data_IF_508340752055
#
_entry.id   IF_508340752055
#
_cell.length_a   1.000
_cell.length_b   1.000
_cell.length_c   1.000
_cell.angle_alpha   90.00
_cell.angle_beta   90.00
_cell.angle_gamma   90.00
#
_symmetry.space_group_name_H-M   'P 1'
#
loop_
_entity.id
_entity.type
_entity.pdbx_description
1 polymer ?
#
# COMPACT_ATOMS: atom_id res chain seq x y z
N UNK A 1 10.09 18.10 -18.41
CA UNK A 1 8.94 17.59 -17.31
C UNK A 1 8.27 18.24 -16.89
N UNK A 2 6.16 17.80 -16.76
CA UNK A 2 5.73 18.56 -16.01
C UNK A 2 5.30 17.68 -14.98
N UNK A 3 4.18 18.54 -14.14
CA UNK A 3 3.84 18.29 -12.50
C UNK A 3 2.62 16.98 -13.27
N UNK A 4 1.29 17.49 -14.30
CA UNK A 4 0.41 16.80 -14.70
C UNK A 4 1.56 15.11 -15.53
N UNK A 5 2.75 15.26 -15.64
CA UNK A 5 3.31 14.10 -16.38
C UNK A 5 4.16 13.31 -15.66
N UNK A 6 4.39 13.99 -14.31
CA UNK A 6 4.83 13.14 -12.89
C UNK A 6 3.45 11.97 -12.40
N UNK A 7 2.33 13.39 -12.34
CA UNK A 7 1.00 12.14 -11.58
C UNK A 7 0.73 11.46 -12.38
N UNK A 8 0.52 11.30 -13.76
CA UNK A 8 -0.51 10.82 -15.20
C UNK A 8 -0.25 9.44 -14.73
N UNK A 9 0.49 8.91 -14.63
CA UNK A 9 0.93 7.49 -14.43
C UNK A 9 0.38 6.77 -13.21
N UNK A 10 0.32 7.12 -11.97
CA UNK A 10 -0.59 6.84 -11.24
C UNK A 10 -2.08 7.08 -11.06
N UNK A 11 -2.62 8.55 -11.66
CA UNK A 11 -3.87 8.42 -11.97
C UNK A 11 -4.67 7.25 -13.11
N UNK A 12 -3.32 6.93 -13.94
CA UNK A 12 -4.02 5.91 -14.68
C UNK A 12 -3.84 4.57 -13.66
N UNK A 13 -3.09 4.38 -13.43
CA UNK A 13 -2.83 3.14 -12.85
C UNK A 13 -4.40 3.03 -11.42
N UNK A 14 -4.65 4.22 -11.02
CA UNK A 14 -6.01 4.50 -9.85
C UNK A 14 -7.09 4.01 -10.82
N UNK A 15 -7.44 4.28 -11.87
CA UNK A 15 -8.40 4.41 -12.91
C UNK A 15 -8.45 2.70 -13.22
N UNK A 16 -7.15 2.65 -14.02
CA UNK A 16 -7.08 0.99 -14.60
C UNK A 16 -7.60 0.19 -12.66
N UNK A 17 -7.20 0.22 -12.08
CA UNK A 17 -7.10 -0.42 -10.52
C UNK A 17 -9.20 -0.74 -10.33
N UNK A 18 -9.49 0.18 -10.66
CA UNK A 18 -11.31 0.37 -10.76
C UNK A 18 -12.15 -0.75 -11.49
N UNK A 19 -10.83 -1.13 -12.45
CA UNK A 19 -11.72 -1.70 -13.68
C UNK A 19 -10.92 -2.99 -13.64
N UNK A 20 -10.18 -3.41 -12.59
CA UNK A 20 -9.11 -4.93 -12.64
C UNK A 20 -9.86 -5.12 -11.25
N UNK A 21 -10.27 -4.39 -10.13
CA UNK A 21 -11.18 -5.03 -8.92
C UNK A 21 -12.45 -5.48 -9.58
N UNK A 22 -13.52 -5.10 -10.39
CA UNK A 22 -14.56 -5.39 -10.99
C UNK A 22 -14.22 -6.69 -11.84
N UNK A 23 -12.89 -6.86 -12.47
CA UNK A 23 -12.89 -7.91 -13.25
C UNK A 23 -11.99 -8.91 -12.35
N UNK A 24 -11.67 -8.87 -11.27
CA UNK A 24 -10.97 -10.11 -10.32
C UNK A 24 -12.38 -10.31 -9.42
N UNK A 25 -13.21 -9.73 -8.86
CA UNK A 25 -14.57 -10.32 -8.00
C UNK A 25 -14.87 -10.93 -8.82
N UNK A 26 -15.36 -10.46 -10.32
CA UNK A 26 -16.13 -11.19 -11.14
C UNK A 26 -15.37 -12.58 -11.46
N UNK A 27 -14.27 -12.42 -11.87
CA UNK A 27 -13.93 -14.00 -11.77
C UNK A 27 -13.43 -14.72 -10.74
N UNK A 28 -13.59 -14.31 -9.68
CA UNK A 28 -13.65 -15.05 -8.17
C UNK A 28 -15.23 -15.86 -8.09
N UNK A 29 -15.88 -14.44 -8.03
CA UNK A 29 -17.19 -14.91 -7.49
C UNK A 29 -18.50 -15.29 -8.66
N UNK A 30 -17.93 -15.08 -10.03
CA UNK A 30 -19.11 -15.41 -10.82
C UNK A 30 -20.63 -14.99 -10.83
N UNK A 31 -20.42 -12.93 -9.84
CA UNK A 31 -21.60 -12.31 -9.73
C UNK A 31 -21.29 -11.00 -10.36
N UNK A 32 -22.00 -10.89 -11.14
CA UNK A 32 -22.16 -9.15 -11.87
C UNK A 32 -22.43 -8.77 -10.96
N UNK A 33 -23.46 -8.56 -10.27
CA UNK A 33 -23.90 -7.63 -8.93
C UNK A 33 -22.92 -7.11 -8.11
N UNK A 34 -22.27 -7.92 -7.30
CA UNK A 34 -20.85 -8.10 -6.40
C UNK A 34 -19.72 -7.17 -7.39
N UNK A 35 -19.94 -7.29 -8.03
CA UNK A 35 -18.30 -7.20 -9.00
C UNK A 35 -18.95 -5.28 -9.29
N UNK A 36 -19.78 -4.89 -9.39
CA UNK A 36 -20.35 -3.70 -10.09
C UNK A 36 -20.27 -2.95 -8.84
N UNK A 37 -20.95 -3.35 -7.63
CA UNK A 37 -20.56 -2.83 -6.50
C UNK A 37 -19.18 -2.59 -5.76
N UNK A 38 -18.60 -4.04 -6.23
CA UNK A 38 -17.19 -3.70 -5.77
C UNK A 38 -16.27 -2.61 -6.76
N UNK A 39 -16.66 -2.71 -7.58
CA UNK A 39 -15.91 -1.12 -8.46
C UNK A 39 -16.65 -0.10 -7.88
N UNK A 40 -17.84 0.06 -8.04
CA UNK A 40 -18.30 1.10 -7.24
C UNK A 40 -17.55 1.91 -5.61
N UNK A 41 -17.79 1.10 -4.99
CA UNK A 41 -17.27 0.73 -3.44
C UNK A 41 -14.93 1.39 -3.74
N UNK A 42 -14.66 0.62 -4.66
CA UNK A 42 -13.80 0.85 -5.39
C UNK A 42 -13.27 2.09 -5.36
N UNK A 43 -14.15 2.99 -6.40
CA UNK A 43 -14.08 4.25 -7.02
C UNK A 43 -14.22 5.43 -5.79
N UNK A 44 -14.98 5.34 -5.01
CA UNK A 44 -15.22 6.14 -3.91
C UNK A 44 -14.56 6.21 -2.43
N UNK A 45 -13.37 4.77 -2.68
CA UNK A 45 -12.16 4.80 -1.36
C UNK A 45 -11.74 5.70 -1.40
N UNK A 46 -11.54 6.08 0.19
CA UNK A 46 -10.55 7.01 0.33
C UNK A 46 -9.13 6.92 0.08
N UNK A 47 -8.77 5.96 0.53
CA UNK A 47 -7.19 5.13 0.32
C UNK A 47 -7.05 4.62 -1.27
N UNK A 48 -7.99 4.96 -2.30
CA UNK A 48 -7.37 4.76 -3.77
C UNK A 48 -7.12 6.04 -4.28
N UNK A 49 -8.75 7.33 -3.77
CA UNK A 49 -8.27 8.23 -4.72
C UNK A 49 -6.87 9.08 -4.14
N UNK A 50 -6.55 8.69 -3.04
CA UNK A 50 -5.66 9.57 -2.42
C UNK A 50 -4.44 8.83 -2.96
N UNK A 51 -3.43 7.89 -3.10
CA UNK A 51 -2.24 7.65 -3.35
C UNK A 51 -2.51 7.16 -5.19
N UNK A 52 -3.91 7.39 -5.46
CA UNK A 52 -3.96 7.57 -7.28
C UNK A 52 -3.63 8.95 -7.84
N UNK A 53 -4.28 10.03 -6.76
CA UNK A 53 -3.36 11.67 -6.93
C UNK A 53 -2.10 12.18 -6.54
N UNK A 54 -1.71 11.36 -5.86
CA UNK A 54 -0.28 11.51 -5.93
C UNK A 54 0.84 10.95 -6.95
N UNK A 55 1.62 11.61 -6.74
CA UNK A 55 3.11 10.12 -8.03
C UNK A 55 3.55 9.56 -7.31
N UNK A 56 2.56 8.39 -6.91
CA UNK A 56 3.18 6.78 -5.50
C UNK A 56 3.50 6.26 -6.35
N UNK A 57 4.68 5.54 -6.05
CA UNK A 57 4.86 4.39 -7.39
C UNK A 57 4.26 3.44 -6.74
N UNK A 58 3.53 3.25 -5.55
CA UNK A 58 3.00 1.78 -5.26
C UNK A 58 1.23 1.63 -5.66
N UNK A 59 0.98 2.75 -6.52
CA UNK A 59 -0.46 2.53 -6.86
C UNK A 59 -0.17 1.96 -8.48
N UNK A 60 0.80 2.24 -8.71
CA UNK A 60 1.05 1.82 -10.09
C UNK A 60 1.68 0.05 -9.91
N UNK A 61 2.04 0.28 -8.75
CA UNK A 61 2.26 -1.46 -8.03
C UNK A 61 1.06 -2.12 -7.86
N UNK A 62 0.33 -1.55 -7.16
CA UNK A 62 -0.97 -2.25 -6.71
C UNK A 62 -1.84 -2.59 -7.96
N UNK A 63 -2.11 -1.83 -9.25
CA UNK A 63 -2.54 -2.04 -10.56
C UNK A 63 -1.91 -3.40 -11.23
N UNK A 64 -0.13 -3.62 -11.09
CA UNK A 64 0.20 -4.53 -11.93
C UNK A 64 -0.26 -5.75 -11.33
N UNK A 65 -0.21 -5.37 -9.68
CA UNK A 65 -0.34 -7.09 -8.53
C UNK A 65 -1.61 -7.47 -8.96
N UNK A 66 -3.29 -6.37 -9.23
CA UNK A 66 -4.08 -6.73 -9.39
C UNK A 66 -4.59 -7.32 -11.13
N UNK A 67 -3.50 -6.88 -11.97
CA UNK A 67 -3.19 -7.37 -13.46
C UNK A 67 -3.11 -8.64 -13.36
N UNK A 68 -1.62 -9.03 -12.31
CA UNK A 68 -1.37 -10.11 -12.13
C UNK A 68 -2.42 -11.27 -11.70
N UNK A 69 -3.10 -10.97 -10.78
CA UNK A 69 -4.31 -11.43 -9.76
C UNK A 69 -5.29 -11.85 -11.18
N UNK A 70 -5.32 -11.32 -11.90
CA UNK A 70 -6.37 -11.24 -12.90
C UNK A 70 -6.09 -12.23 -13.68
N UNK A 71 -4.97 -12.21 -14.37
CA UNK A 71 -4.58 -13.27 -15.42
C UNK A 71 -4.05 -14.22 -14.77
N UNK A 72 -3.52 -14.63 -13.41
CA UNK A 72 -3.34 -15.67 -13.18
C UNK A 72 -4.70 -16.81 -12.44
N UNK A 73 -5.88 -15.68 -12.31
CA UNK A 73 -7.38 -16.51 -12.26
C UNK A 73 -7.91 -16.77 -13.37
N UNK A 74 -7.51 -16.43 -14.70
CA UNK A 74 -7.75 -16.53 -16.00
C UNK A 74 -7.00 -17.59 -16.86
N UNK A 75 -5.71 -17.90 -15.86
CA UNK A 75 -5.18 -19.24 -16.40
C UNK A 75 -5.34 -19.93 -15.73
N UNK A 76 -5.84 -20.21 -14.83
CA UNK A 76 -6.48 -21.62 -14.69
C UNK A 76 -8.01 -22.18 -15.81
N UNK A 77 -8.14 -21.31 -16.38
CA UNK A 77 -9.15 -22.19 -17.65
C UNK A 77 -8.12 -21.70 -18.72
N UNK A 78 -7.02 -21.14 -19.07
CA UNK A 78 -6.30 -21.12 -20.72
C UNK A 78 -5.10 -20.44 -19.71
N UNK A 79 -4.07 -21.34 -20.28
CA UNK A 79 -2.61 -21.77 -19.33
C UNK A 79 -1.86 -20.66 -19.90
N UNK A 80 -2.12 -20.13 -21.13
CA UNK A 80 -1.43 -18.85 -21.79
C UNK A 80 -1.27 -17.34 -20.73
N UNK A 81 -2.71 -17.08 -19.97
CA UNK A 81 -2.39 -16.22 -19.20
C UNK A 81 -1.51 -16.36 -18.09
N UNK A 82 -1.06 -17.59 -17.95
CA UNK A 82 0.35 -17.34 -16.60
C UNK A 82 1.37 -16.30 -17.12
N UNK A 83 1.95 -16.61 -18.26
CA UNK A 83 3.03 -15.85 -18.54
C UNK A 83 2.69 -14.22 -19.06
N UNK A 84 1.40 -13.90 -18.92
CA UNK A 84 1.09 -12.42 -18.32
C UNK A 84 0.95 -12.17 -17.21
N UNK A 85 0.56 -13.21 -16.07
CA UNK A 85 0.49 -13.13 -14.47
C UNK A 85 1.78 -12.84 -14.20
N UNK A 86 2.87 -14.11 -14.42
CA UNK A 86 4.14 -13.79 -14.16
C UNK A 86 4.99 -12.51 -14.75
N UNK A 87 4.16 -11.97 -15.87
CA UNK A 87 5.28 -10.66 -15.99
C UNK A 87 4.44 -9.40 -14.87
N UNK A 88 3.45 -9.11 -14.74
CA UNK A 88 3.10 -8.41 -13.99
C UNK A 88 3.54 -8.50 -13.11
N UNK A 89 3.38 -9.91 -12.46
CA UNK A 89 4.07 -9.99 -10.75
C UNK A 89 5.44 -9.73 -10.57
N UNK A 90 6.24 -9.94 -11.83
CA UNK A 90 7.58 -9.31 -12.00
C UNK A 90 7.67 -8.00 -12.18
N UNK A 91 6.83 -6.98 -12.70
CA UNK A 91 7.29 -5.74 -13.20
C UNK A 91 6.48 -5.00 -11.68
N UNK A 92 6.17 -5.33 -10.81
CA UNK A 92 5.93 -5.01 -9.57
C UNK A 92 6.58 -4.73 -8.51
N UNK A 93 8.03 -5.91 -8.77
CA UNK A 93 9.34 -5.55 -8.11
C UNK A 93 10.33 -4.69 -8.60
N UNK A 94 10.22 -3.87 -9.98
CA UNK A 94 10.73 -2.80 -10.42
C UNK A 94 9.71 -1.52 -10.01
N UNK A 95 8.60 -1.59 -10.13
CA UNK A 95 7.83 -0.76 -9.70
C UNK A 95 7.86 0.02 -8.44
N UNK A 96 7.62 -0.83 -7.37
CA UNK A 96 7.68 -0.67 -6.14
C UNK A 96 8.85 -1.32 -4.89
N UNK A 97 9.45 -0.71 -3.96
CA UNK A 97 10.45 -1.49 -3.10
C UNK A 97 9.40 -2.89 -2.41
N UNK A 98 8.56 -1.74 -1.87
CA UNK A 98 8.07 -2.48 -0.97
C UNK A 98 6.87 -3.44 -1.67
N UNK A 99 6.91 -3.57 -2.79
CA UNK A 99 6.56 -4.81 -3.76
C UNK A 99 6.76 -6.36 -3.36
N UNK A 100 8.20 -5.88 -3.13
CA UNK A 100 9.02 -7.32 -3.20
C UNK A 100 8.66 -7.94 -2.07
N UNK A 101 8.06 -8.12 -0.97
CA UNK A 101 7.08 -8.40 0.01
C UNK A 101 5.76 -8.82 -0.51
N UNK A 102 5.29 -7.19 -0.51
CA UNK A 102 3.18 -8.07 -0.71
C UNK A 102 3.25 -8.33 -2.02
N UNK A 103 3.95 -8.19 -3.12
CA UNK A 103 3.76 -8.86 -4.44
C UNK A 103 3.56 -10.86 -4.03
N UNK A 104 5.05 -10.88 -3.02
CA UNK A 104 5.29 -12.27 -2.96
C UNK A 104 4.41 -13.01 -2.14
N UNK A 105 3.69 -12.09 -0.69
CA UNK A 105 2.67 -12.35 -0.09
C UNK A 105 1.12 -12.98 -1.12
N UNK A 106 1.27 -12.14 -2.25
CA UNK A 106 -0.01 -12.49 -2.54
C UNK A 106 0.24 -13.48 -3.75
N UNK A 107 1.19 -13.73 -4.10
CA UNK A 107 1.56 -15.16 -5.16
C UNK A 107 1.62 -16.31 -4.80
N UNK A 108 2.06 -16.25 -3.12
CA UNK A 108 2.24 -17.04 -2.32
C UNK A 108 0.78 -17.61 -1.48
N UNK A 109 0.15 -16.78 -1.18
CA UNK A 109 -1.46 -17.15 -1.10
C UNK A 109 -2.03 -17.57 -2.10
N UNK A 110 -2.20 -17.07 -3.75
CA UNK A 110 -2.31 -17.77 -4.83
C UNK A 110 -2.56 -18.74 -5.16
N UNK A 111 -1.05 -19.61 -4.61
CA UNK A 111 -0.54 -20.70 -4.78
C UNK A 111 -0.79 -21.61 -3.90
N UNK A 112 -1.25 -21.06 -2.27
CA UNK A 112 -1.53 -22.05 -1.36
C UNK A 112 -3.38 -22.52 -2.25
N UNK A 113 -3.93 -21.04 -2.16
CA UNK A 113 -5.43 -21.48 -2.28
C UNK A 113 -6.03 -22.16 -3.60
N UNK A 114 -4.90 -21.80 -4.31
CA UNK A 114 -5.30 -22.67 -5.71
C UNK A 114 -4.34 -23.34 -5.83
N UNK A 115 -4.09 -24.27 -5.52
CA UNK A 115 -2.52 -24.97 -5.84
C UNK A 115 -2.97 -26.17 -6.40
N UNK A 116 -3.86 -27.43 -5.92
CA UNK A 116 -4.50 -28.27 -6.92
C UNK A 116 -4.95 -28.29 -8.22
N UNK A 117 -5.92 -26.89 -8.57
CA UNK A 117 -5.90 -26.14 -9.79
C UNK A 117 -4.59 -26.33 -10.90
N UNK A 118 -3.34 -24.92 -10.27
CA UNK A 118 -2.32 -24.63 -10.69
C UNK A 118 -1.09 -25.95 -10.91
N UNK A 119 -1.34 -26.78 -10.35
CA UNK A 119 -0.53 -27.69 -11.08
C UNK A 119 -1.35 -29.07 -11.84
N UNK A 120 -2.69 -28.43 -12.70
CA UNK A 120 -3.15 -28.30 -14.02
C UNK A 120 -2.71 -28.23 -14.79
N UNK A 121 -2.14 -26.61 -14.76
CA UNK A 121 -1.57 -25.89 -15.71
C UNK A 121 -0.60 -26.96 -16.50
N UNK A 122 -0.38 -26.81 -18.17
CA UNK A 122 0.76 -27.44 -18.77
C UNK A 122 2.06 -26.78 -18.43
N UNK A 123 3.04 -28.04 -18.66
CA UNK A 123 4.43 -27.67 -18.33
C UNK A 123 4.92 -26.53 -19.39
N UNK A 124 4.32 -26.15 -20.21
CA UNK A 124 4.54 -25.29 -21.02
C UNK A 124 4.61 -24.08 -20.60
N UNK A 125 3.59 -23.76 -20.55
CA UNK A 125 3.42 -22.34 -19.62
C UNK A 125 3.67 -22.23 -18.47
N UNK A 126 4.09 -23.14 -17.75
CA UNK A 126 4.91 -23.15 -16.56
C UNK A 126 5.84 -22.56 -16.76
N UNK A 127 6.61 -23.59 -17.32
CA UNK A 127 8.56 -22.93 -18.08
C UNK A 127 8.60 -21.96 -18.66
N UNK A 128 7.28 -21.31 -19.40
CA UNK A 128 7.44 -19.79 -20.11
C UNK A 128 7.10 -18.80 -19.18
N UNK A 129 6.36 -19.02 -17.98
CA UNK A 129 5.90 -17.97 -17.24
C UNK A 129 6.95 -17.34 -16.31
N UNK A 130 7.90 -19.00 -15.52
CA UNK A 130 9.28 -18.75 -15.17
C UNK A 130 10.09 -18.46 -15.18
N UNK A 131 10.62 -18.61 -16.98
CA UNK A 131 11.23 -17.55 -17.76
C UNK A 131 11.09 -16.66 -17.82
N UNK A 132 10.04 -15.91 -18.31
CA UNK A 132 9.64 -14.39 -18.46
C UNK A 132 9.55 -13.64 -17.17
N UNK A 133 9.09 -14.29 -16.17
CA UNK A 133 9.34 -13.66 -14.82
C UNK A 133 10.82 -13.39 -14.38
N UNK A 134 11.62 -14.19 -14.27
CA UNK A 134 13.10 -14.72 -14.19
C UNK A 134 14.19 -13.01 -14.94
N UNK A 135 13.50 -13.31 -16.43
CA UNK A 135 13.43 -11.68 -17.50
C UNK A 135 13.53 -10.30 -17.05
N UNK A 136 12.68 -10.48 -16.61
CA UNK A 136 11.55 -9.26 -16.25
C UNK A 136 12.31 -8.72 -14.54
N UNK A 137 12.70 -9.68 -13.80
CA UNK A 137 12.82 -9.49 -12.74
C UNK A 137 14.57 -9.36 -12.35
N UNK A 138 15.37 -9.69 -13.43
CA UNK A 138 16.46 -9.55 -13.83
C UNK A 138 17.48 -8.29 -12.99
N UNK A 139 16.60 -7.24 -13.55
CA UNK A 139 17.59 -5.95 -13.04
C UNK A 139 17.29 -5.51 -11.60
N UNK A 140 16.43 -6.18 -11.12
CA UNK A 140 16.14 -6.33 -9.62
C UNK A 140 16.96 -7.16 -8.61
N UNK A 141 16.87 -8.42 -9.30
CA UNK A 141 18.10 -9.48 -8.57
C UNK A 141 19.51 -9.04 -8.84
N UNK A 142 19.64 -8.76 -9.92
CA UNK A 142 21.30 -7.99 -9.99
C UNK A 142 21.63 -6.89 -9.12
N UNK A 143 20.83 -6.02 -9.03
CA UNK A 143 21.05 -5.24 -7.88
C UNK A 143 20.70 -5.38 -6.64
N UNK A 144 20.80 -6.76 -6.01
CA UNK A 144 20.45 -7.65 -4.96
C UNK A 144 22.11 -7.52 -4.26
N UNK A 145 22.92 -8.42 -5.52
CA UNK A 145 23.87 -9.38 -5.74
C UNK A 145 25.16 -7.74 -5.45
N UNK A 146 24.88 -6.32 -6.30
CA UNK A 146 25.58 -5.64 -5.79
C UNK A 146 25.43 -5.02 -4.67
N UNK A 147 25.09 -5.37 -3.51
CA UNK A 147 25.31 -4.96 -2.09
C UNK A 147 24.14 -3.93 -2.00
N UNK A 148 23.18 -3.39 -2.92
CA UNK A 148 22.52 -2.38 -2.55
C UNK A 148 21.07 -2.38 -2.13
N UNK A 149 20.90 -3.79 -0.97
CA UNK A 149 20.23 -4.60 -0.52
C UNK A 149 19.79 -3.16 1.47
N UNK A 150 21.18 -2.36 1.36
CA UNK A 150 21.20 -1.53 2.53
C UNK A 150 20.13 -1.08 3.09
N UNK A 151 19.04 -0.74 2.07
CA UNK A 151 17.85 0.19 2.18
C UNK A 151 16.97 -0.76 3.06
N UNK A 152 17.03 -1.80 2.99
CA UNK A 152 16.24 -3.36 4.28
C UNK A 152 16.55 -2.86 4.99
N UNK A 153 17.62 -2.71 5.66
CA UNK A 153 17.95 -3.04 6.97
C UNK A 153 17.31 -1.26 7.36
N UNK A 154 17.52 -0.53 7.11
CA UNK A 154 17.23 0.81 7.28
C UNK A 154 15.37 0.95 7.69
N UNK A 155 15.07 0.42 7.26
CA UNK A 155 13.33 0.36 7.07
C UNK A 155 12.85 -1.07 8.09
N UNK A 156 13.95 -1.93 8.57
CA UNK A 156 13.48 -3.37 9.13
C UNK A 156 13.09 -3.27 10.97
N UNK A 157 12.32 -2.95 10.97
CA UNK A 157 11.96 -3.32 12.12
C UNK A 157 13.36 -3.61 13.61
N UNK A 158 13.71 -5.29 13.16
CA UNK A 158 14.58 -5.72 13.62
C UNK A 158 16.13 -4.98 13.53
N UNK A 159 16.18 -4.11 12.99
CA UNK A 159 17.08 -2.93 13.10
C UNK A 159 17.12 -2.38 14.38
N UNK A 160 16.50 -1.69 15.36
CA UNK A 160 15.68 -0.95 16.28
C UNK A 160 15.85 -1.72 17.30
N UNK A 161 16.57 -1.49 17.71
CA UNK A 161 17.26 -2.58 19.39
C UNK A 161 16.71 -1.71 20.09
N UNK A 162 15.88 -2.20 21.26
CA UNK A 162 15.38 -1.41 22.68
C UNK A 162 16.52 -0.80 23.07
N UNK A 163 16.86 0.57 23.97
CA UNK A 163 17.58 1.02 24.35
C UNK A 163 18.08 0.22 25.80
N UNK A 164 19.58 -0.28 26.23
CA UNK A 164 19.83 -0.75 27.01
C UNK A 164 19.67 -0.40 28.59
N UNK A 165 20.05 1.01 28.76
CA UNK A 165 18.84 1.59 29.46
C UNK A 165 17.78 1.66 29.80
N UNK A 166 16.66 1.69 29.22
CA UNK A 166 15.36 1.40 28.87
C UNK A 166 15.06 0.26 29.46
N UNK A 167 15.46 -0.93 29.14
CA UNK A 167 15.59 -2.49 29.39
C UNK A 167 16.10 -1.83 31.14
N UNK A 168 17.15 -1.76 31.35
CA UNK A 168 17.09 -1.54 33.19
C UNK A 168 16.47 -1.09 34.01
N UNK A 169 15.79 -0.08 33.35
CA UNK A 169 14.91 1.00 34.51
C UNK A 169 13.53 -0.32 34.64
N UNK A 170 13.71 -0.87 33.43
CA UNK A 170 12.24 -1.79 33.82
C UNK A 170 12.41 -3.11 34.78
N UNK A 171 13.92 -3.56 34.83
CA UNK A 171 14.34 -4.99 35.06
C UNK A 171 14.62 -4.43 36.89
N UNK A 172 14.90 -2.88 36.98
CA UNK A 172 15.41 -2.34 38.34
C UNK A 172 13.82 -2.09 39.21
N UNK A 173 13.37 -1.70 38.10
CA UNK A 173 11.56 -1.76 39.06
C UNK A 173 11.03 -2.70 39.60
N UNK A 174 11.49 -4.47 38.57
CA UNK A 174 11.23 -5.05 39.30
C UNK A 174 11.70 -6.06 40.28
N UNK A 175 12.94 -5.57 40.48
CA UNK A 175 14.23 -6.20 41.42
C UNK A 175 14.20 -7.92 40.44
N UNK A 176 14.09 -7.66 39.23
CA UNK A 176 14.41 -8.58 38.44
C UNK A 176 15.79 -8.97 37.95
N UNK A 177 16.45 -9.51 37.48
CA UNK A 177 17.58 -9.89 36.72
C UNK A 177 17.49 -10.02 35.19
N UNK A 178 18.26 -9.96 34.42
CA UNK A 178 18.75 -10.90 32.79
C UNK A 178 18.72 -11.97 33.09
N UNK A 179 18.36 -13.07 32.50
CA UNK A 179 18.27 -14.61 32.81
C UNK A 179 17.44 -15.07 33.94
N UNK A 180 16.32 -13.93 34.74
CA UNK A 180 15.15 -14.51 35.43
C UNK A 180 14.33 -15.33 34.69
N UNK A 181 13.01 -15.91 35.02
CA UNK A 181 12.07 -16.79 34.59
C UNK A 181 11.10 -15.28 33.82
N UNK A 182 11.05 -14.66 35.32
CA UNK A 182 10.18 -12.96 34.61
C UNK A 182 10.78 -12.67 33.25
N UNK A 183 12.11 -12.62 33.24
CA UNK A 183 12.90 -11.47 31.82
C UNK A 183 12.14 -12.40 30.70
N UNK A 184 12.43 -13.36 30.76
CA UNK A 184 12.35 -14.38 29.71
C UNK A 184 10.49 -14.11 28.84
N UNK A 185 9.94 -14.35 29.97
CA UNK A 185 8.33 -13.84 29.84
C UNK A 185 7.72 -12.54 29.40
N UNK A 186 8.26 -11.78 30.32
CA UNK A 186 8.00 -10.29 30.07
C UNK A 186 9.03 -9.02 29.58
N UNK A 187 10.17 -9.34 29.47
CA UNK A 187 11.05 -8.27 29.44
C UNK A 187 12.69 -8.76 28.01
N UNK A 188 12.54 -9.86 27.53
CA UNK A 188 12.99 -10.27 26.76
C UNK A 188 13.42 -10.07 25.15
N UNK A 189 14.17 -9.44 24.49
CA UNK A 189 14.19 -8.63 23.28
C UNK A 189 13.20 -9.45 21.74
N UNK A 190 13.16 -11.20 22.09
CA UNK A 190 11.94 -11.40 21.37
C UNK A 190 10.61 -10.85 22.15
N UNK A 191 10.47 -11.11 23.16
CA UNK A 191 9.05 -10.16 23.26
C UNK A 191 8.26 -8.97 23.48
N UNK A 192 9.79 -8.20 23.44
CA UNK A 192 9.68 -7.17 22.98
C UNK A 192 9.38 -6.86 21.56
N UNK A 193 10.10 -7.10 20.32
CA UNK A 193 9.91 -7.16 18.79
C UNK A 193 8.32 -7.95 18.80
N UNK A 194 8.15 -9.11 19.16
CA UNK A 194 6.67 -9.93 19.52
C UNK A 194 5.33 -8.91 19.75
N UNK A 195 5.81 -7.97 20.96
CA UNK A 195 5.08 -6.72 21.51
C UNK A 195 4.82 -5.79 20.21
N UNK A 196 6.34 -5.27 19.89
CA UNK A 196 6.23 -4.05 18.53
C UNK A 196 5.52 -4.80 17.29
N UNK A 197 5.62 -5.42 16.77
CA UNK A 197 4.95 -6.69 15.79
C UNK A 197 3.65 -6.69 15.63
N UNK A 198 2.70 -7.37 17.42
CA UNK A 198 1.24 -7.56 17.03
C UNK A 198 0.54 -6.04 17.11
N UNK A 199 1.48 -5.00 18.06
CA UNK A 199 1.11 -3.70 17.64
C UNK A 199 0.64 -3.04 16.65
N UNK A 200 1.61 -3.10 15.85
CA UNK A 200 1.46 -2.52 14.13
C UNK A 200 0.44 -3.34 13.66
N UNK A 201 0.54 -4.69 13.77
CA UNK A 201 -0.08 -5.30 13.52
C UNK A 201 -1.71 -5.16 13.38
N UNK A 202 -2.55 -5.03 14.74
CA UNK A 202 -3.34 -4.33 15.05
C UNK A 202 -3.88 -2.87 14.87
N UNK A 203 -2.58 -2.02 14.98
CA UNK A 203 -3.13 -0.88 14.79
C UNK A 203 -3.36 -0.41 13.24
N UNK A 204 -3.19 -1.62 12.31
CA UNK A 204 -3.72 -1.35 10.85
C UNK A 204 -5.41 -1.76 10.45
N UNK A 205 -5.57 -2.74 11.77
CA UNK A 205 -6.56 -2.93 12.15
C UNK A 205 -7.87 -2.14 12.66
N UNK A 206 -6.92 -0.99 13.36
CA UNK A 206 -7.75 -0.81 14.28
C UNK A 206 -9.00 0.87 13.61
N UNK A 207 -10.02 1.18 14.29
CA UNK A 207 -10.99 2.28 13.93
C UNK A 207 -10.11 3.51 13.65
N UNK A 208 -9.54 3.55 14.58
CA UNK A 208 -8.41 5.05 14.22
C UNK A 208 -7.85 4.96 12.90
N UNK A 209 -7.11 3.96 12.37
CA UNK A 209 -6.38 3.93 11.14
C UNK A 209 -7.74 3.78 9.96
N UNK A 210 -8.54 2.93 9.86
CA UNK A 210 -9.55 2.35 8.77
C UNK A 210 -10.47 3.65 8.96
N UNK A 211 -11.20 4.05 9.98
CA UNK A 211 -12.15 5.07 9.53
C UNK A 211 -12.00 6.51 10.53
N UNK A 212 -11.27 6.94 11.07
CA UNK A 212 -10.82 8.11 11.87
C UNK A 212 -9.87 9.00 11.37
N UNK A 213 -8.34 8.80 11.58
CA UNK A 213 -7.31 9.00 11.51
C UNK A 213 -6.53 8.84 10.24
N UNK A 214 -6.70 7.19 9.89
CA UNK A 214 -5.36 7.21 8.12
C UNK A 214 -4.16 6.95 9.34
N UNK A 215 -3.47 7.26 8.64
CA UNK A 215 -1.65 7.23 9.11
C UNK A 215 -1.71 8.28 9.65
N UNK A 216 -2.02 8.17 10.93
CA UNK A 216 -2.11 9.21 11.68
C UNK A 216 0.11 9.31 12.11
N UNK A 217 0.57 8.90 11.63
CA UNK A 217 1.87 8.53 11.94
C UNK A 217 2.47 9.36 10.52
N UNK A 218 1.62 9.66 9.34
CA UNK A 218 2.72 10.73 8.31
C UNK A 218 1.59 11.34 7.48
N UNK A 219 0.92 12.82 7.76
CA UNK A 219 0.19 13.64 7.22
C UNK A 219 -0.23 13.89 5.98
N UNK A 220 1.10 13.07 5.12
CA UNK A 220 1.55 13.10 3.38
C UNK A 220 0.36 11.93 3.18
N UNK A 221 0.11 11.08 4.25
CA UNK A 221 -0.76 9.68 3.39
C UNK A 221 -2.11 9.46 3.90
N UNK A 222 -3.13 10.58 4.24
CA UNK A 222 -4.18 10.88 4.79
C UNK A 222 -4.98 11.93 4.50
N UNK A 223 -5.87 12.17 4.73
CA UNK A 223 -6.59 13.44 4.73
C UNK A 223 -6.91 13.62 6.34
N UNK A 224 -6.69 14.80 6.70
CA UNK A 224 -7.34 15.56 7.84
C UNK A 224 -8.34 14.86 8.24
N UNK A 225 -8.63 14.35 9.62
CA UNK A 225 -9.85 13.87 10.66
C UNK A 225 -10.33 12.43 9.42
N UNK A 226 -10.04 12.36 8.59
CA UNK A 226 -10.26 10.77 7.67
C UNK A 226 -9.68 9.66 7.94
N UNK A 227 -9.99 8.63 7.98
CA UNK A 227 -9.74 7.61 7.67
C UNK A 227 -9.40 6.89 6.04
N UNK A 228 -8.93 5.99 6.38
CA UNK A 228 -8.21 5.27 4.59
C UNK A 228 -9.66 4.70 4.29
N UNK A 229 -10.62 4.44 4.85
CA UNK A 229 -12.01 3.97 4.39
C UNK A 229 -13.15 5.26 4.81
N UNK A 230 -13.76 5.27 4.34
CA UNK A 230 -14.82 6.30 5.01
C UNK A 230 -15.98 5.38 6.01
N UNK A 231 -16.27 6.27 6.91
CA UNK A 231 -17.24 6.35 8.05
C UNK A 231 -18.03 5.44 8.06
N UNK A 232 -18.89 5.67 6.84
CA UNK A 232 -20.04 4.93 6.23
C UNK A 232 -19.54 3.04 6.12
N UNK A 233 -18.24 2.90 5.74
CA UNK A 233 -17.73 1.86 5.70
C UNK A 233 -17.94 1.01 7.03
N UNK A 234 -17.48 1.98 7.48
CA UNK A 234 -17.72 0.77 9.62
C UNK A 234 -18.65 0.10 9.61
N UNK A 235 -19.74 0.20 9.28
CA UNK A 235 -21.37 -0.40 9.75
C UNK A 235 -21.33 -1.57 8.33
N UNK A 236 -21.09 -0.98 7.01
CA UNK A 236 -21.42 -1.92 5.93
C UNK A 236 -19.89 -3.39 6.09
N UNK A 237 -18.75 -2.82 6.65
CA UNK A 237 -17.63 -3.99 6.76
C UNK A 237 -18.17 -4.89 7.86
N UNK A 238 -18.83 -4.23 9.00
CA UNK A 238 -19.13 -5.71 10.19
C UNK A 238 -20.41 -6.13 9.41
N UNK A 239 -21.39 -5.42 8.67
CA UNK A 239 -22.24 -6.14 8.08
C UNK A 239 -21.93 -7.24 7.13
N UNK A 240 -20.58 -6.89 6.12
CA UNK A 240 -20.15 -7.93 5.11
C UNK A 240 -19.39 -9.19 5.56
N UNK A 241 -18.80 -8.42 6.57
CA UNK A 241 -18.04 -9.49 7.40
C UNK A 241 -18.60 -11.08 7.65
N UNK A 242 -20.18 -10.67 8.40
CA UNK A 242 -20.96 -11.06 9.11
C UNK A 242 -21.49 -12.16 7.88
N UNK A 243 -22.17 -11.64 6.38
CA UNK A 243 -21.84 -12.16 5.27
C UNK A 243 -21.02 -13.18 5.00
N UNK A 244 -19.74 -13.04 4.99
CA UNK A 244 -18.88 -13.44 4.36
C UNK A 244 -18.55 -14.50 5.01
N UNK A 245 -19.13 -14.73 6.53
CA UNK A 245 -18.48 -15.37 7.06
C UNK A 245 -19.46 -16.73 7.36
N UNK A 246 -20.86 -16.23 7.14
CA UNK A 246 -21.94 -17.29 6.88
C UNK A 246 -21.99 -18.18 5.78
N UNK A 247 -21.31 -17.60 4.95
CA UNK A 247 -21.04 -18.48 3.28
C UNK A 247 -20.54 -19.56 3.46
N UNK A 248 -20.84 -20.61 2.96
CA UNK A 248 -19.96 -21.63 2.88
C UNK A 248 -18.23 -21.42 2.37
N UNK A 249 -17.19 -21.52 3.45
CA UNK A 249 -15.88 -20.65 2.64
C UNK A 249 -15.80 -21.62 1.68
N UNK A 250 -15.67 -21.43 0.59
CA UNK A 250 -14.89 -21.76 -0.48
C UNK A 250 -13.75 -21.24 -1.12
N UNK A 251 -12.72 -21.89 -1.58
CA UNK A 251 -11.49 -21.05 -1.85
C UNK A 251 -11.22 -19.71 -2.34
N UNK A 252 -12.35 -19.28 -2.73
CA UNK A 252 -12.18 -17.73 -3.42
C UNK A 252 -12.72 -16.88 -2.20
N UNK A 253 -13.16 -17.73 -1.14
CA UNK A 253 -13.07 -16.87 0.26
C UNK A 253 -11.93 -17.18 1.12
N UNK A 254 -11.63 -17.86 1.03
CA UNK A 254 -10.46 -18.21 1.93
C UNK A 254 -9.06 -17.21 1.19
N UNK A 255 -8.98 -17.13 -0.19
CA UNK A 255 -7.92 -16.26 -0.67
C UNK A 255 -8.44 -14.80 -0.68
N UNK A 256 -9.43 -14.19 -0.69
CA UNK A 256 -9.73 -12.80 0.25
C UNK A 256 -9.30 -12.72 1.62
N UNK A 257 -9.79 -13.58 2.77
CA UNK A 257 -9.16 -13.93 3.68
C UNK A 257 -8.22 -13.73 4.46
N UNK A 258 -7.16 -15.11 3.78
CA UNK A 258 -5.80 -15.01 3.73
C UNK A 258 -5.18 -13.62 3.41
N UNK A 259 -5.58 -12.94 2.01
CA UNK A 259 -5.02 -11.78 1.94
C UNK A 259 -5.22 -10.65 2.60
N UNK A 260 -6.60 -10.74 3.42
CA UNK A 260 -6.71 -9.38 4.07
C UNK A 260 -5.93 -9.62 5.61
N UNK A 261 -5.46 -11.11 6.07
CA UNK A 261 -4.48 -11.00 7.35
C UNK A 261 -3.08 -10.85 7.13
N UNK A 262 -2.84 -11.04 6.14
CA UNK A 262 -1.56 -11.17 5.50
C UNK A 262 -1.04 -9.77 4.56
N UNK A 263 -1.97 -9.19 3.95
CA UNK A 263 -1.37 -7.58 3.40
C UNK A 263 -1.21 -6.48 4.16
N UNK A 264 -0.95 -6.77 5.92
CA UNK A 264 -0.29 -5.28 6.45
C UNK A 264 1.25 -5.92 7.04
N UNK A 265 1.59 -7.04 6.25
CA UNK A 265 2.86 -7.85 7.22
C UNK A 265 4.12 -6.85 6.31
N UNK A 266 3.92 -5.90 5.04
CA UNK A 266 5.21 -5.17 4.53
C UNK A 266 5.12 -3.90 5.28
N UNK A 267 3.98 -3.87 5.99
CA UNK A 267 3.94 -2.24 6.69
C UNK A 267 4.07 -2.81 8.98
N UNK A 268 3.95 -4.15 8.99
CA UNK A 268 4.22 -4.72 10.40
C UNK A 268 5.76 -4.71 10.36
N UNK A 269 5.99 -5.07 9.19
CA UNK A 269 7.60 -5.46 9.58
C UNK A 269 8.49 -4.15 8.86
N UNK A 270 8.61 -2.93 8.78
CA UNK A 270 8.96 -1.92 8.85
C UNK A 270 9.16 -1.12 10.23
N UNK A 271 9.52 0.12 10.09
CA UNK A 271 10.41 0.93 11.50
C UNK A 271 8.82 1.42 12.00
N UNK A 272 8.13 1.89 11.36
CA UNK A 272 7.23 2.52 11.59
C UNK A 272 5.81 1.80 12.35
N UNK A 273 4.89 2.34 13.20
CA UNK A 273 3.78 2.31 13.83
C UNK A 273 2.17 1.91 12.75
N UNK A 274 2.35 2.91 11.94
CA UNK A 274 1.41 2.56 11.22
C UNK A 274 1.89 2.89 9.38
N UNK A 275 1.50 2.87 8.36
CA UNK A 275 1.81 3.17 7.10
C UNK A 275 1.33 2.91 5.70
N UNK A 276 0.62 4.08 5.61
CA UNK A 276 -0.93 3.67 4.55
C UNK A 276 -0.13 3.23 2.94
N UNK A 277 1.11 3.45 2.86
CA UNK A 277 1.31 3.40 1.31
C UNK A 277 2.03 1.81 1.27
N UNK A 278 2.44 1.49 2.51
CA UNK A 278 3.01 -0.11 2.56
C UNK A 278 2.05 -1.23 2.69
N UNK A 279 0.26 -1.08 3.61
CA UNK A 279 -0.41 -1.40 3.24
C UNK A 279 -1.77 -1.46 2.70
N UNK A 280 -1.49 -0.69 0.99
CA UNK A 280 -2.48 -0.40 0.51
C UNK A 280 -2.92 -1.36 -0.15
N UNK A 281 -2.37 -2.69 -0.08
CA UNK A 281 -2.88 -3.87 -0.77
C UNK A 281 -3.94 -4.69 -0.19
N UNK A 282 -4.12 -4.30 1.33
CA UNK A 282 -5.38 -4.29 2.46
C UNK A 282 -6.54 -3.82 1.79
N UNK A 283 -6.20 -2.79 1.10
CA UNK A 283 -7.62 -2.31 0.56
C UNK A 283 -8.79 -2.83 -0.64
N UNK A 284 -7.91 -3.87 -1.10
CA UNK A 284 -8.50 -5.05 -2.17
C UNK A 284 -9.74 -5.88 -1.52
N UNK A 285 -9.14 -6.75 -0.32
CA UNK A 285 -9.79 -7.38 0.63
C UNK A 285 -10.82 -6.94 1.30
N UNK A 286 -10.66 -5.92 1.73
CA UNK A 286 -11.67 -4.72 2.63
C UNK A 286 -12.74 -4.52 1.61
N UNK A 287 -12.26 -3.95 0.33
CA UNK A 287 -13.39 -3.50 -0.42
C UNK A 287 -14.46 -4.45 -0.53
N UNK A 288 -13.87 -5.86 -1.07
CA UNK A 288 -14.59 -6.77 -1.21
C UNK A 288 -15.65 -7.22 -0.25
N UNK A 289 -14.92 -7.50 0.79
CA UNK A 289 -16.21 -7.83 2.28
C UNK A 289 -17.17 -6.71 2.44
N UNK A 290 -17.11 -5.66 2.29
CA UNK A 290 -17.49 -4.06 2.23
C UNK A 290 -18.47 -4.19 1.09
N UNK A 291 -18.42 -4.44 -0.02
CA UNK A 291 -18.97 -5.11 -1.34
C UNK A 291 -20.05 -6.06 -1.02
N UNK A 292 -19.89 -7.13 0.08
CA UNK A 292 -21.02 -8.14 0.65
C UNK A 292 -21.89 -7.36 1.58
N UNK A 293 -21.69 -6.24 1.93
CA UNK A 293 -22.19 -5.53 3.00
C UNK A 293 -23.57 -4.57 2.00
N UNK A 294 -23.08 -4.12 1.12
CA UNK A 294 -23.22 -3.35 0.40
C UNK A 294 -24.51 -3.82 -0.57
N UNK A 295 -23.90 -4.89 -0.82
CA UNK A 295 -25.30 -6.14 -1.69
C UNK A 295 -26.20 -6.32 -0.92
N UNK A 296 -26.40 -5.75 0.37
CA UNK A 296 -27.56 -6.53 1.05
C UNK A 296 -28.63 -5.42 2.26
N UNK A 297 -27.24 -4.11 2.14
CA UNK A 297 -28.11 -3.35 2.81
C UNK A 297 -29.24 -2.03 2.31
N UNK A 298 -29.50 -1.02 2.82
CA UNK A 298 -31.11 -0.84 2.67
C UNK A 298 -30.51 -0.07 1.73
N UNK A 299 -31.47 0.75 0.44
CA UNK A 299 -31.40 1.73 -0.10
C UNK A 299 -30.81 2.65 0.50
N UNK A 300 -31.12 3.36 1.68
CA UNK A 300 -30.96 4.53 2.24
C UNK A 300 -29.41 4.80 2.97
N UNK A 301 -28.91 3.85 2.80
CA UNK A 301 -27.71 3.53 3.57
C UNK A 301 -26.74 4.15 2.22
N UNK A 302 -26.92 4.29 0.96
CA UNK A 302 -26.25 4.97 -0.39
C UNK A 302 -26.55 6.49 -0.03
N UNK A 303 -27.28 7.14 0.70
CA UNK A 303 -27.27 8.39 1.01
C UNK A 303 -26.20 8.92 2.19
N UNK A 304 -26.26 7.83 3.53
CA UNK A 304 -25.04 8.07 4.00
C UNK A 304 -23.52 8.65 3.68
N UNK A 305 -23.31 7.31 2.75
CA UNK A 305 -22.16 6.47 1.74
C UNK A 305 -21.97 7.97 1.38
N UNK A 306 -23.18 9.00 0.43
CA UNK A 306 -23.23 10.10 -0.09
C UNK A 306 -22.38 10.77 0.51
N UNK A 307 -23.25 11.38 1.74
CA UNK A 307 -22.78 12.21 2.76
C UNK A 307 -21.16 11.96 3.10
N UNK A 308 -21.06 11.14 3.77
CA UNK A 308 -19.51 10.33 3.93
C UNK A 308 -18.29 10.47 2.78
N UNK A 309 -18.54 10.30 1.89
CA UNK A 309 -18.11 10.58 1.01
C UNK A 309 -17.57 12.22 0.30
N UNK A 310 -18.66 13.52 0.62
CA UNK A 310 -18.54 14.55 0.56
C UNK A 310 -17.63 14.88 1.49
N UNK A 311 -18.24 14.71 2.75
CA UNK A 311 -17.29 14.98 3.65
C UNK A 311 -15.56 14.12 3.77
N UNK A 312 -15.54 13.41 3.04
CA UNK A 312 -13.85 13.19 2.76
C UNK A 312 -13.72 14.35 1.84
N UNK A 313 -14.35 14.19 0.49
CA UNK A 313 -14.25 15.45 -0.46
C UNK A 313 -13.61 16.75 -0.36
N UNK A 314 -14.42 17.31 0.93
CA UNK A 314 -14.05 17.97 1.51
C UNK A 314 -12.79 18.62 2.59
N UNK A 315 -12.60 16.97 3.01
CA UNK A 315 -11.40 17.44 3.77
C UNK A 315 -10.04 17.03 2.92
N UNK A 316 -10.54 16.45 1.97
CA UNK A 316 -9.11 16.40 0.61
C UNK A 316 -8.57 17.34 -0.30
N UNK A 317 -9.76 17.97 -0.48
CA UNK A 317 -9.45 19.23 -1.29
C UNK A 317 -9.39 20.28 -0.87
N UNK A 318 -10.14 20.30 0.46
CA UNK A 318 -10.24 22.03 1.40
C UNK A 318 -9.60 21.91 1.98
N UNK A 319 -9.23 21.01 2.93
CA UNK A 319 -8.17 20.57 4.06
C UNK A 319 -6.99 20.43 3.94
N UNK A 320 -6.74 19.42 3.04
CA UNK A 320 -5.40 18.90 2.92
C UNK A 320 -4.40 20.29 2.57
N UNK A 321 -4.93 21.06 1.23
CA UNK A 321 -3.70 22.01 0.68
C UNK A 321 -3.73 23.09 1.90
N UNK A 322 -4.75 23.03 2.97
CA UNK A 322 -4.16 24.21 4.23
C UNK A 322 -3.42 23.69 5.58
N UNK A 323 -3.92 22.66 5.62
CA UNK A 323 -3.56 21.98 7.09
C UNK A 323 -1.75 20.99 7.11
N UNK A 324 -1.41 20.72 5.46
CA UNK A 324 -0.87 19.47 5.18
C UNK A 324 0.12 20.47 4.35
N UNK A 325 0.10 21.69 3.62
CA UNK A 325 1.00 22.36 2.73
C UNK A 325 2.38 21.99 2.90
N UNK A 326 2.84 22.48 4.38
CA UNK A 326 3.85 22.21 5.15
C UNK A 326 4.57 21.16 4.71
N UNK A 327 3.48 20.02 4.59
CA UNK A 327 4.37 18.61 4.46
C UNK A 327 4.21 18.08 3.22
N UNK A 328 4.09 18.71 2.30
CA UNK A 328 4.20 19.10 0.69
C UNK A 328 5.08 19.47 0.11
N UNK A 329 5.95 20.70 1.01
CA UNK A 329 6.96 21.46 0.95
C UNK A 329 6.57 22.34 -0.32
N UNK A 330 4.98 22.82 -0.21
CA UNK A 330 4.84 24.04 -0.44
C UNK A 330 5.73 25.14 -0.61
N UNK A 331 5.28 26.49 -1.41
CA UNK A 331 6.45 27.32 -1.68
C UNK A 331 7.89 27.35 -2.71
N UNK A 332 8.13 26.00 -3.00
CA UNK A 332 9.30 25.50 -3.26
C UNK A 332 9.31 26.09 -4.84
N UNK A 333 7.89 26.07 -5.69
CA UNK A 333 8.02 26.40 -6.96
C UNK A 333 7.78 27.91 -7.06
N UNK A 334 7.03 28.21 -5.80
CA UNK A 334 7.06 30.11 -5.59
C UNK A 334 8.11 30.46 -5.93
N UNK A 335 9.83 29.73 -5.05
CA UNK A 335 10.58 30.25 -4.84
C UNK A 335 12.01 30.05 -5.96
N UNK A 336 11.71 29.19 -6.71
CA UNK A 336 12.45 28.49 -8.55
C UNK A 336 11.99 29.50 -9.22
N UNK A 337 10.48 29.86 -9.16
CA UNK A 337 9.73 30.85 -10.27
C UNK A 337 9.92 32.24 -9.73
N UNK A 338 10.47 33.00 -8.95
CA UNK A 338 10.80 34.19 -8.59
C UNK A 338 12.63 34.35 -8.33
N UNK A 339 13.22 33.34 -7.97
CA UNK A 339 14.59 33.41 -8.49
C UNK A 339 15.45 33.36 -10.09
N UNK A 340 14.39 32.52 -10.25
CA UNK A 340 15.42 31.79 -11.63
C UNK A 340 15.77 33.30 -12.61
N UNK A 341 14.31 34.00 -12.72
CA UNK A 341 14.70 35.22 -13.67
C UNK A 341 16.12 36.04 -13.61
N UNK A 342 15.82 36.48 -11.89
CA UNK A 342 16.99 37.31 -11.20
C UNK A 342 18.79 36.64 -10.74
N UNK A 343 18.38 35.07 -11.22
CA UNK A 343 19.71 34.49 -10.79
C UNK A 343 21.00 35.31 -10.80
N UNK A 344 21.10 35.51 -12.69
CA UNK A 344 22.20 36.12 -12.97
C UNK A 344 22.63 37.29 -13.14
N UNK A 345 21.99 37.76 -11.99
CA UNK A 345 22.56 39.40 -11.03
C UNK A 345 23.10 39.23 -9.73
N UNK A 346 23.29 37.80 -9.55
CA UNK A 346 23.89 38.01 -8.08
C UNK A 346 24.95 36.46 -8.64
N UNK A 347 26.38 37.00 -8.08
CA UNK A 347 27.56 36.56 -8.14
C UNK A 347 27.46 34.83 -7.30
N UNK A 348 26.21 34.63 -6.27
CA UNK A 348 26.15 33.61 -5.75
C UNK A 348 24.55 33.57 -5.17
N UNK A 349 23.45 32.25 -5.55
CA UNK A 349 22.54 32.17 -5.00
C UNK A 349 22.67 30.97 -3.73
N UNK A 350 22.15 30.97 -2.73
CA UNK A 350 21.61 30.51 -1.74
C UNK A 350 20.91 29.92 -0.88
N UNK A 351 20.38 28.80 -1.31
CA UNK A 351 18.95 28.32 -0.88
C UNK A 351 19.42 27.52 0.74
N UNK A 352 18.46 27.86 1.69
CA UNK A 352 18.66 27.23 2.72
C UNK A 352 17.89 25.80 2.50
N UNK A 353 19.13 24.80 3.03
CA UNK A 353 18.73 23.37 2.85
C UNK A 353 17.87 22.60 4.32
N UNK A 354 17.46 23.90 5.36
CA UNK A 354 16.95 23.11 6.52
C UNK A 354 15.41 22.11 6.26
N UNK A 355 15.00 22.61 5.28
CA UNK A 355 13.41 22.24 4.95
C UNK A 355 13.81 21.19 3.50
N UNK A 356 13.81 19.74 3.88
CA UNK A 356 13.42 18.60 2.97
C UNK A 356 14.89 18.76 1.72
N UNK A 357 14.25 19.20 0.61
CA UNK A 357 15.35 18.84 -0.64
C UNK A 357 15.31 19.81 -1.45
N UNK A 358 15.51 20.96 -1.05
CA UNK A 358 15.00 22.41 -2.19
C UNK A 358 15.98 22.35 -3.37
N UNK A 359 17.00 21.30 -4.07
CA UNK A 359 17.60 21.46 -4.95
C UNK A 359 16.96 20.83 -5.94
N UNK A 360 15.96 20.08 -5.92
CA UNK A 360 15.35 18.84 -7.03
C UNK A 360 13.83 19.65 -7.27
N UNK A 361 13.41 20.67 -6.94
CA UNK A 361 12.59 21.51 -7.10
C UNK A 361 13.33 22.56 -8.55
N UNK A 362 14.82 23.10 -8.02
CA UNK A 362 15.27 24.14 -9.06
C UNK A 362 15.62 23.13 -10.25
N UNK A 363 16.25 21.63 -10.00
CA UNK A 363 16.30 20.94 -11.10
C UNK A 363 15.20 20.50 -12.06
N UNK A 364 14.14 20.43 -11.44
CA UNK A 364 12.86 20.17 -12.22
C UNK A 364 12.10 21.10 -12.82
N UNK A 365 11.72 22.57 -11.80
CA UNK A 365 11.33 24.17 -12.94
C UNK A 365 12.16 24.67 -13.42
N UNK A 366 12.92 24.84 -13.75
CA UNK A 366 14.68 25.11 -14.44
C UNK A 366 14.27 24.00 -15.38
N UNK A 367 14.12 23.04 -15.31
CA UNK A 367 14.79 21.89 -16.73
C UNK A 367 15.91 21.67 -16.99
N UNK A 368 16.47 21.20 -15.77
CA UNK A 368 17.62 21.51 -15.93
C UNK A 368 18.60 20.48 -16.76
N UNK A 369 19.32 20.23 -17.32
CA UNK A 369 19.66 18.70 -18.17
C UNK A 369 20.17 17.73 -17.59
N UNK A 370 19.77 16.87 -17.56
CA UNK A 370 20.20 15.32 -16.37
C UNK A 370 21.71 14.72 -16.55
N UNK A 371 21.91 15.22 -18.49
CA UNK A 371 23.19 14.62 -18.79
C UNK A 371 24.32 15.83 -18.36
N UNK A 372 23.92 16.96 -17.68
CA UNK A 372 25.31 17.63 -17.43
C UNK A 372 25.04 17.86 -16.22
N UNK A 373 25.01 17.13 -15.18
CA UNK A 373 24.98 17.23 -14.06
C UNK A 373 24.93 18.23 -13.08
N UNK A 374 24.25 18.47 -11.70
CA UNK A 374 24.49 20.13 -11.08
C UNK A 374 25.77 20.17 -10.78
#
# INVERSE_FOLDING_TARGET
MTEFAVRFPSALAGIASVYLIYLIVFELFKDKKLSLISAFVASITPWLIYFSRGAWEVNVALALTLTGIYFFLKSLQNPKFLTFASASFALTLVAYQGAKLSTGIVVLILLVTYWKDFWKIDRKSLRLSLVVGILVSLPIIFSLFQGKAGRLSVFSVFSYRRPEAYLQAFLDQGNEKVGSVSYYFSHSESVNFLRGILGRYFNHFSGRFLFFEGDWGNPRHSAPNSGVLLLSDLVVLLFGLTIALRNKIKKEHLFVFLWLLASPLPAVLSRDQIHAVRALNMVIPLIIIISYGYAKISKWFYVFTALAFIYFLDSYFVHVPKHDSKYWEYGYKQIVETVTPIMGNYKKVKVQQSFAQPYIYFLFFQKYDPVNGP
#
